data_IF_841569448930
#
_entry.id   IF_841569448930
#
_cell.length_a   1.000
_cell.length_b   1.000
_cell.length_c   1.000
_cell.angle_alpha   90.00
_cell.angle_beta   90.00
_cell.angle_gamma   90.00
#
_symmetry.space_group_name_H-M   'P 1'
#
loop_
_entity.id
_entity.type
_entity.pdbx_description
1 polymer ?
#
# COMPACT_ATOMS: atom_id res chain seq x y z
N UNK A 1 -12.84 -3.11 -25.83
CA UNK A 1 -11.54 -2.65 -25.17
C UNK A 1 -11.02 -2.35 -26.23
N UNK A 2 -10.63 -0.88 -26.29
CA UNK A 2 -9.59 -0.56 -27.71
C UNK A 2 -8.52 -0.45 -27.24
N UNK A 3 -7.25 -0.35 -28.11
CA UNK A 3 -6.23 0.01 -27.81
C UNK A 3 -5.79 1.09 -28.09
N UNK A 4 -4.82 2.22 -26.82
CA UNK A 4 -4.65 3.08 -27.22
C UNK A 4 -3.26 3.06 -27.45
N UNK A 5 -2.67 4.35 -27.97
CA UNK A 5 -1.46 4.42 -27.99
C UNK A 5 -0.59 5.88 -27.13
N UNK A 6 -0.02 5.71 -25.98
CA UNK A 6 1.16 6.67 -25.27
C UNK A 6 2.34 6.78 -25.08
N UNK A 7 2.72 7.43 -24.69
CA UNK A 7 4.23 7.31 -24.41
C UNK A 7 4.34 7.10 -22.90
N UNK A 8 5.53 6.34 -21.91
CA UNK A 8 5.82 6.00 -20.68
C UNK A 8 7.22 6.71 -20.56
N UNK A 9 7.52 7.63 -20.04
CA UNK A 9 9.19 8.23 -20.22
C UNK A 9 9.96 7.87 -21.55
N UNK A 10 9.42 8.14 -22.31
CA UNK A 10 9.74 8.72 -23.64
C UNK A 10 9.93 7.56 -24.48
N UNK A 11 8.97 6.30 -24.65
CA UNK A 11 8.70 5.16 -24.95
C UNK A 11 7.52 4.88 -25.65
N UNK A 12 7.10 4.86 -26.59
CA UNK A 12 5.75 4.75 -27.02
C UNK A 12 5.33 3.63 -26.77
N UNK A 13 4.42 3.38 -26.50
CA UNK A 13 3.66 1.78 -25.88
C UNK A 13 1.94 2.00 -26.47
N UNK A 14 1.90 0.63 -26.78
CA UNK A 14 0.22 0.17 -26.55
C UNK A 14 -0.12 -0.34 -25.82
N UNK A 15 -1.96 -0.30 -25.24
CA UNK A 15 -2.29 -0.72 -24.22
C UNK A 15 -3.53 -0.65 -24.32
N UNK A 16 -4.38 -1.52 -23.52
CA UNK A 16 -5.95 -1.89 -23.64
C UNK A 16 -6.19 -0.71 -22.47
N UNK A 17 -7.69 0.00 -22.81
CA UNK A 17 -8.30 1.29 -22.38
C UNK A 17 -9.05 0.76 -20.98
N UNK A 18 -8.96 -0.30 -20.64
CA UNK A 18 -9.49 -0.85 -19.29
C UNK A 18 -8.36 -0.91 -18.34
N UNK A 19 -7.11 -1.04 -18.63
CA UNK A 19 -5.75 -1.32 -17.58
C UNK A 19 -5.32 -0.17 -16.95
N UNK A 20 -4.73 -0.57 -15.91
CA UNK A 20 -4.59 1.00 -15.37
C UNK A 20 -2.99 1.36 -15.90
N UNK A 21 -2.31 2.37 -15.59
CA UNK A 21 -1.19 3.06 -16.29
C UNK A 21 -0.22 1.68 -15.12
N UNK A 22 -0.61 1.74 -13.86
CA UNK A 22 0.15 1.24 -13.07
C UNK A 22 0.91 -0.77 -13.64
N UNK A 23 -0.94 -1.39 -14.04
CA UNK A 23 -0.57 -3.02 -15.25
C UNK A 23 0.38 -2.35 -16.61
N UNK A 24 0.24 -1.27 -17.13
CA UNK A 24 0.54 -0.81 -19.03
C UNK A 24 2.30 -1.06 -18.47
N UNK A 25 2.38 -0.26 -17.26
CA UNK A 25 3.77 -0.17 -16.92
C UNK A 25 4.41 -1.32 -16.49
N UNK A 26 3.75 -2.22 -15.75
CA UNK A 26 4.54 -3.72 -15.26
C UNK A 26 4.74 -4.30 -16.73
N UNK A 27 3.91 -4.94 -17.36
CA UNK A 27 3.89 -5.14 -18.73
C UNK A 27 5.29 -5.01 -19.90
N UNK A 28 5.49 -4.09 -19.53
CA UNK A 28 7.05 -3.04 -20.09
C UNK A 28 7.65 -2.92 -19.78
N UNK A 29 8.30 -4.19 -18.53
CA UNK A 29 9.07 -4.04 -17.19
C UNK A 29 9.58 -1.98 -16.70
N UNK A 30 8.63 -1.20 -16.12
CA UNK A 30 8.68 -0.33 -16.27
C UNK A 30 8.36 -0.03 -14.43
N UNK A 31 9.15 -0.15 -13.83
CA UNK A 31 8.86 -0.51 -12.12
C UNK A 31 8.14 0.95 -11.69
N UNK A 32 7.07 0.82 -10.80
CA UNK A 32 6.49 2.15 -10.38
C UNK A 32 6.62 1.77 -8.68
N UNK A 33 6.85 2.05 -7.85
CA UNK A 33 6.64 1.84 -6.64
C UNK A 33 5.38 1.84 -5.90
N UNK A 34 4.75 0.99 -5.31
CA UNK A 34 3.89 0.65 -4.60
C UNK A 34 3.81 0.45 -3.50
N UNK A 35 2.63 0.39 -2.32
CA UNK A 35 2.50 -0.31 -1.18
C UNK A 35 1.29 -0.81 -0.59
N UNK A 36 0.04 0.00 -1.41
CA UNK A 36 -1.58 -0.94 -1.20
C UNK A 36 -1.80 -1.56 -2.26
N UNK A 37 -0.94 -1.61 -3.25
CA UNK A 37 -1.35 -2.29 -4.52
C UNK A 37 -0.99 -3.84 -4.52
N UNK A 38 -1.79 -4.96 -4.53
CA UNK A 38 -1.57 -6.12 -4.93
C UNK A 38 -2.32 -6.89 -5.87
N UNK A 39 -1.47 -7.33 -6.60
CA UNK A 39 -1.87 -7.94 -7.70
C UNK A 39 -3.21 -9.05 -7.73
N UNK A 40 -3.94 -9.29 -8.74
CA UNK A 40 -5.31 -10.00 -7.66
C UNK A 40 -6.20 -9.58 -6.73
N UNK A 41 -6.41 -8.17 -6.25
CA UNK A 41 -6.92 -6.99 -5.30
C UNK A 41 -7.39 -5.75 -6.46
N UNK A 42 -8.74 -5.30 -5.67
CA UNK A 42 -9.17 -4.04 -6.56
C UNK A 42 -8.69 -3.01 -6.29
N UNK A 43 -8.01 -2.14 -6.55
CA UNK A 43 -7.27 -0.73 -6.93
C UNK A 43 -7.59 0.37 -5.91
N UNK A 44 -7.35 0.55 -4.65
CA UNK A 44 -7.74 1.92 -3.73
C UNK A 44 -6.97 3.19 -3.99
N UNK A 45 -5.76 3.47 -4.61
CA UNK A 45 -5.05 4.15 -4.87
C UNK A 45 -4.64 4.53 -3.49
N UNK A 46 -4.60 3.98 -1.88
CA UNK A 46 -4.57 4.84 -0.88
C UNK A 46 -2.69 5.34 -0.61
N UNK A 47 -1.68 4.38 -0.71
CA UNK A 47 -0.49 4.70 -0.57
C UNK A 47 0.14 5.87 -1.05
N UNK A 48 -0.74 6.22 -2.35
CA UNK A 48 0.22 7.82 -2.63
C UNK A 48 1.23 7.13 -3.60
N UNK A 49 2.01 5.81 -3.29
CA UNK A 49 3.53 5.54 -3.93
C UNK A 49 3.80 6.23 -5.45
N UNK A 50 3.23 5.19 -5.77
CA UNK A 50 2.42 4.73 -7.41
C UNK A 50 2.55 6.23 -8.33
N UNK A 51 2.28 7.50 -7.93
CA UNK A 51 2.10 8.59 -8.36
C UNK A 51 3.32 8.67 -9.80
N UNK A 52 2.60 9.66 -11.18
CA UNK A 52 3.05 9.37 -11.70
C UNK A 52 2.54 11.65 -12.20
N UNK A 53 3.57 11.87 -12.97
CA UNK A 53 3.36 13.22 -13.89
C UNK A 53 2.96 12.60 -15.54
N UNK A 54 1.82 13.75 -15.82
CA UNK A 54 1.04 13.39 -16.75
C UNK A 54 1.01 14.79 -17.58
N UNK A 55 1.48 14.72 -18.46
CA UNK A 55 1.92 16.07 -19.51
C UNK A 55 0.25 16.68 -19.62
N UNK A 56 0.40 18.55 -19.71
CA UNK A 56 -1.00 18.83 -19.52
C UNK A 56 -1.19 18.65 -18.53
N UNK A 57 -1.15 18.16 -17.07
CA UNK A 57 -2.00 17.65 -16.42
C UNK A 57 -1.08 18.37 -14.83
N UNK A 58 -1.33 19.52 -14.26
CA UNK A 58 -0.90 19.78 -13.07
C UNK A 58 -0.42 19.27 -11.86
N UNK A 59 -1.90 18.10 -11.90
CA UNK A 59 -1.70 17.16 -10.40
C UNK A 59 -1.32 15.83 -11.06
N UNK A 60 -0.27 15.44 -9.93
CA UNK A 60 0.25 13.84 -9.86
C UNK A 60 -1.24 13.28 -9.90
N UNK A 61 -0.86 11.99 -10.68
CA UNK A 61 -2.74 11.35 -11.02
C UNK A 61 -1.62 9.90 -10.60
N UNK A 62 -2.35 8.87 -9.50
CA UNK A 62 -2.30 7.54 -9.29
C UNK A 62 -2.06 6.11 -10.26
N UNK A 63 -0.93 5.95 -10.73
CA UNK A 63 -1.11 4.54 -11.53
C UNK A 63 -1.74 3.79 -11.80
N UNK A 64 -2.17 2.97 -10.41
CA UNK A 64 -3.23 2.28 -10.17
C UNK A 64 -4.77 2.53 -10.00
N UNK A 65 -4.53 4.09 -10.41
CA UNK A 65 -6.33 4.12 -10.59
C UNK A 65 -6.27 4.96 -11.96
N UNK A 66 -5.03 5.00 -12.49
CA UNK A 66 -5.89 6.23 -13.90
C UNK A 66 -5.27 5.27 -15.19
N UNK A 67 -6.56 5.64 -15.62
CA UNK A 67 -6.48 4.47 -16.95
C UNK A 67 -5.28 5.19 -18.37
N UNK A 68 -5.26 4.50 -19.54
CA UNK A 68 -4.55 4.67 -20.37
C UNK A 68 -5.40 5.97 -21.42
N UNK A 69 -4.90 6.89 -22.66
CA UNK A 69 -5.66 7.74 -23.04
C UNK A 69 -4.66 7.85 -24.49
N UNK A 70 -5.08 7.82 -25.48
CA UNK A 70 -4.64 8.06 -26.81
C UNK A 70 -4.52 9.54 -26.84
N UNK A 71 -2.94 9.42 -27.08
CA UNK A 71 -1.48 10.23 -26.81
C UNK A 71 -1.48 11.01 -25.69
N UNK A 72 -1.56 9.90 -24.78
CA UNK A 72 -0.99 10.63 -23.05
C UNK A 72 0.42 10.36 -23.18
N UNK A 73 1.27 11.36 -22.47
CA UNK A 73 2.55 11.31 -21.94
C UNK A 73 2.84 11.21 -20.48
N UNK A 74 3.47 10.22 -20.23
CA UNK A 74 3.47 9.73 -19.17
C UNK A 74 5.15 9.93 -18.70
N UNK A 75 5.29 10.56 -17.23
CA UNK A 75 6.72 10.04 -16.68
C UNK A 75 6.40 9.75 -15.57
N UNK A 76 7.32 8.24 -14.86
CA UNK A 76 7.54 7.74 -13.95
C UNK A 76 8.17 8.06 -12.76
N UNK A 77 9.39 8.77 -13.43
CA UNK A 77 10.56 9.18 -12.56
C UNK A 77 10.53 10.74 -12.94
N UNK A 78 10.85 11.35 -11.78
CA UNK A 78 11.03 12.99 -11.69
C UNK A 78 11.63 13.25 -10.18
N UNK A 79 12.19 14.52 -10.39
CA UNK A 79 13.01 15.36 -9.16
C UNK A 79 11.73 15.36 -7.88
N UNK A 80 10.55 15.63 -8.52
CA UNK A 80 9.08 16.16 -7.88
C UNK A 80 8.70 14.76 -7.30
N UNK A 81 8.42 13.48 -8.30
CA UNK A 81 8.17 12.48 -7.84
C UNK A 81 9.09 11.36 -6.84
N UNK A 82 9.82 11.61 -6.94
CA UNK A 82 10.92 11.19 -6.15
C UNK A 82 10.64 11.81 -4.54
N UNK A 83 10.88 13.15 -4.14
CA UNK A 83 10.48 13.63 -3.04
C UNK A 83 9.75 13.74 -2.68
N UNK A 84 8.36 13.32 -3.42
CA UNK A 84 7.00 13.16 -3.02
C UNK A 84 6.87 11.68 -2.17
N UNK A 85 7.68 11.08 -3.13
CA UNK A 85 7.65 9.32 -2.42
C UNK A 85 8.25 8.99 -0.97
N UNK A 86 9.66 9.65 -0.85
CA UNK A 86 10.34 10.56 0.32
C UNK A 86 9.31 10.52 1.44
N UNK A 87 8.73 11.72 0.80
CA UNK A 87 7.82 12.30 2.26
C UNK A 87 6.39 11.36 2.49
N UNK A 88 6.48 10.92 1.33
CA UNK A 88 4.82 9.82 2.05
C UNK A 88 5.98 9.19 2.47
N UNK A 89 6.80 8.37 2.58
CA UNK A 89 7.59 6.94 3.05
C UNK A 89 7.83 8.14 4.70
N UNK A 90 8.28 9.19 4.90
CA UNK A 90 8.33 9.62 6.39
C UNK A 90 7.41 10.03 7.38
N UNK A 91 6.16 10.28 6.51
CA UNK A 91 4.94 10.17 7.08
C UNK A 91 4.88 8.92 7.87
N UNK A 92 5.00 8.04 6.88
CA UNK A 92 4.60 6.13 7.23
C UNK A 92 5.39 6.13 8.48
N UNK A 93 6.60 6.31 8.67
CA UNK A 93 7.82 6.05 9.29
C UNK A 93 7.32 6.74 10.85
N UNK A 94 6.66 8.34 10.67
CA UNK A 94 6.71 9.15 11.63
C UNK A 94 5.48 8.86 12.65
N UNK A 95 4.60 7.84 12.25
CA UNK A 95 2.64 8.23 12.58
C UNK A 95 2.56 6.52 13.06
N UNK A 96 3.81 5.28 12.84
CA UNK A 96 4.14 4.17 13.59
C UNK A 96 4.91 4.12 14.02
N UNK A 97 4.99 2.83 15.06
CA UNK A 97 6.53 2.64 16.17
C UNK A 97 6.99 1.53 14.97
N UNK A 98 7.39 2.16 14.15
CA UNK A 98 8.27 1.13 13.21
C UNK A 98 10.09 0.37 14.16
N UNK A 99 9.82 -0.13 14.51
CA UNK A 99 11.41 -0.32 15.38
C UNK A 99 11.74 -1.67 14.74
N UNK A 100 12.37 -1.43 13.85
CA UNK A 100 12.60 -2.45 12.75
C UNK A 100 13.54 -3.66 13.19
N UNK A 101 14.80 -2.80 14.07
CA UNK A 101 15.47 -3.97 14.82
C UNK A 101 14.88 -5.34 15.51
N UNK A 102 13.46 -5.22 16.05
CA UNK A 102 12.84 -6.28 16.84
C UNK A 102 11.69 -6.21 16.30
N UNK A 103 11.52 -6.05 14.68
CA UNK A 103 10.51 -6.36 14.59
C UNK A 103 10.36 -7.37 13.15
N UNK A 104 9.15 -8.98 13.25
CA UNK A 104 9.47 -10.13 12.64
C UNK A 104 9.45 -10.04 11.16
N UNK A 105 9.31 -8.61 10.51
CA UNK A 105 9.05 -8.39 9.05
C UNK A 105 10.89 -8.07 8.90
N UNK A 106 11.97 -8.08 9.88
CA UNK A 106 13.13 -7.26 9.92
C UNK A 106 13.77 -7.88 8.35
N UNK A 107 14.28 -7.15 7.54
CA UNK A 107 14.92 -7.55 6.36
C UNK A 107 14.27 -8.16 4.76
N UNK A 108 12.44 -8.10 5.28
CA UNK A 108 11.59 -8.54 4.19
C UNK A 108 10.48 -7.75 4.51
N UNK A 109 10.56 -6.46 4.59
CA UNK A 109 9.32 -5.79 5.24
C UNK A 109 8.90 -4.66 3.51
N UNK A 110 8.47 -4.54 2.76
CA UNK A 110 7.97 -3.51 1.53
C UNK A 110 8.34 -2.10 2.43
N UNK A 111 7.94 -1.69 3.64
CA UNK A 111 8.21 -0.46 3.80
C UNK A 111 9.90 -0.02 3.91
N UNK A 112 10.65 -0.85 4.41
CA UNK A 112 11.96 -0.74 4.53
C UNK A 112 12.41 -0.58 3.00
N UNK A 113 12.36 -1.61 2.17
CA UNK A 113 12.37 -1.67 1.29
C UNK A 113 12.13 -0.18 0.45
N UNK A 114 11.39 0.45 0.53
CA UNK A 114 10.76 1.55 -0.53
C UNK A 114 11.57 2.97 0.82
N UNK A 115 11.81 3.08 1.89
CA UNK A 115 12.76 3.90 2.48
C UNK A 115 14.23 3.31 2.04
N UNK A 116 15.00 2.29 1.59
CA UNK A 116 16.21 1.93 1.54
C UNK A 116 16.20 2.56 -0.61
N UNK A 117 15.00 2.35 -1.01
CA UNK A 117 15.02 2.92 -2.87
C UNK A 117 14.48 4.57 -2.62
N UNK A 118 13.99 4.90 -1.86
CA UNK A 118 13.86 6.49 -1.83
C UNK A 118 15.32 6.97 -1.43
N UNK A 119 15.80 6.70 -0.62
CA UNK A 119 16.94 7.33 -0.05
C UNK A 119 16.32 7.84 1.61
N UNK A 120 15.57 7.25 2.02
CA UNK A 120 15.66 8.20 3.17
C UNK A 120 16.24 7.37 4.69
N UNK A 121 16.91 7.97 5.17
CA UNK A 121 18.10 8.14 5.72
C UNK A 121 17.78 8.32 7.49
N UNK A 122 16.74 9.61 7.30
CA UNK A 122 16.46 9.62 8.75
C UNK A 122 15.24 10.63 8.83
N UNK A 123 13.71 10.58 9.55
CA UNK A 123 12.59 11.33 9.71
C UNK A 123 13.36 12.32 10.14
N UNK A 124 12.83 13.91 9.45
CA UNK A 124 12.70 15.01 8.85
C UNK A 124 11.24 15.69 10.17
N UNK A 125 10.35 15.18 10.27
CA UNK A 125 9.13 15.12 10.58
C UNK A 125 9.28 14.86 12.20
N UNK A 126 8.21 15.39 13.09
CA UNK A 126 8.07 14.84 14.20
C UNK A 126 7.76 13.69 14.78
N UNK A 127 7.97 12.53 15.21
CA UNK A 127 7.52 10.84 15.75
C UNK A 127 6.36 11.64 16.33
N UNK A 128 5.40 10.75 16.35
CA UNK A 128 3.68 10.84 16.69
C UNK A 128 3.72 10.38 17.65
N UNK A 129 4.83 8.80 17.65
CA UNK A 129 5.06 8.14 19.26
C UNK A 129 2.81 7.21 19.63
N UNK A 130 2.24 7.27 18.79
CA UNK A 130 0.68 6.51 18.34
C UNK A 130 0.96 5.84 19.81
N UNK A 131 0.04 5.95 20.88
CA UNK A 131 -0.52 4.43 21.64
C UNK A 131 -1.08 3.13 20.66
N UNK A 132 -0.55 2.70 20.59
CA UNK A 132 -1.82 1.65 19.44
C UNK A 132 -1.12 0.22 20.27
N UNK A 133 -2.55 -0.35 20.14
CA UNK A 133 -2.54 -1.71 20.64
C UNK A 133 -1.71 -3.19 19.78
N UNK A 134 -1.32 -3.95 20.88
CA UNK A 134 -1.56 -5.18 20.31
C UNK A 134 -2.60 -6.19 20.23
N UNK A 135 -2.86 -6.80 19.39
CA UNK A 135 -3.90 -7.86 19.37
C UNK A 135 -3.43 -9.83 19.25
N UNK A 136 -3.27 -9.93 20.33
CA UNK A 136 -3.08 -11.19 20.22
C UNK A 136 -3.81 -12.22 20.65
N UNK A 137 -5.19 -12.21 20.92
CA UNK A 137 -6.69 -13.04 21.02
C UNK A 137 -6.66 -14.24 20.36
N UNK A 138 -6.14 -13.98 18.86
CA UNK A 138 -6.15 -15.45 17.98
C UNK A 138 -5.44 -16.50 18.22
N UNK A 139 -5.69 -17.61 18.16
CA UNK A 139 -4.90 -18.63 18.18
C UNK A 139 -3.56 -18.48 18.01
N UNK A 140 -3.74 -18.13 16.35
CA UNK A 140 -2.94 -18.62 15.28
C UNK A 140 -1.74 -17.41 14.95
N UNK A 141 -2.69 -16.37 15.28
CA UNK A 141 -2.48 -15.17 14.08
C UNK A 141 -1.93 -13.49 15.77
N UNK A 142 -1.49 -12.83 15.50
CA UNK A 142 -1.26 -11.24 15.81
C UNK A 142 -1.31 -9.97 14.81
N UNK A 143 -2.24 -9.22 15.18
CA UNK A 143 -2.32 -7.85 14.95
C UNK A 143 -1.25 -7.11 15.41
N UNK A 144 0.09 -6.35 15.44
CA UNK A 144 0.22 -5.27 15.80
C UNK A 144 0.13 -3.97 15.00
N UNK A 145 -0.63 -3.03 15.65
CA UNK A 145 -1.01 -1.84 15.16
C UNK A 145 -0.30 -0.81 15.36
N UNK A 146 0.96 -1.16 15.37
CA UNK A 146 1.81 -0.09 15.55
C UNK A 146 2.75 -0.53 14.14
N UNK A 147 2.90 -1.26 13.63
CA UNK A 147 3.42 -1.38 12.10
C UNK A 147 2.14 -1.55 11.42
N UNK A 148 1.50 -0.92 11.53
CA UNK A 148 0.39 -1.27 10.53
C UNK A 148 0.31 0.18 9.64
N UNK A 149 0.25 0.54 8.30
CA UNK A 149 0.85 1.45 7.40
C UNK A 149 -0.24 1.78 7.01
N UNK A 150 -1.75 0.99 7.10
CA UNK A 150 -3.13 1.36 6.46
C UNK A 150 -3.37 0.85 5.03
N UNK A 151 -2.49 0.31 4.69
CA UNK A 151 -2.54 -0.05 3.05
C UNK A 151 -3.89 -1.03 2.69
N UNK A 152 -4.79 -1.73 3.95
CA UNK A 152 -5.82 -1.99 3.26
C UNK A 152 -5.93 -3.37 2.70
N UNK A 153 -4.22 -3.97 2.59
CA UNK A 153 -4.54 -5.63 1.77
C UNK A 153 -4.99 -6.50 2.49
N UNK A 154 -5.28 -6.53 4.24
CA UNK A 154 -5.72 -7.27 4.76
C UNK A 154 -7.41 -7.43 4.87
N UNK A 155 -8.19 -5.99 4.74
CA UNK A 155 -9.34 -5.97 4.54
C UNK A 155 -9.84 -6.39 3.17
N UNK A 156 -9.18 -6.03 1.79
CA UNK A 156 -9.43 -6.48 0.42
C UNK A 156 -9.32 -7.62 0.42
N UNK A 157 -8.21 -8.72 0.77
CA UNK A 157 -8.13 -10.06 0.32
C UNK A 157 -9.02 -10.97 1.25
N UNK A 158 -9.89 -10.34 2.92
CA UNK A 158 -10.40 -10.88 3.46
C UNK A 158 -11.93 -10.76 2.55
N UNK A 159 -11.82 -9.68 2.50
CA UNK A 159 -13.45 -9.42 1.49
C UNK A 159 -13.26 -10.13 0.29
N UNK A 160 -12.28 -10.11 -0.40
CA UNK A 160 -12.67 -9.96 -2.52
C UNK A 160 -12.29 -11.71 -2.83
N UNK A 161 -11.30 -12.34 -1.77
CA UNK A 161 -10.93 -13.67 -1.70
C UNK A 161 -11.52 -14.41 -1.13
N UNK A 162 -11.59 -14.58 0.30
CA UNK A 162 -12.52 -15.14 1.28
C UNK A 162 -13.73 -15.06 1.80
N UNK A 163 -14.03 -14.18 1.96
CA UNK A 163 -15.37 -13.77 1.33
C UNK A 163 -16.04 -13.61 2.81
N UNK A 164 -14.81 -13.55 4.16
CA UNK A 164 -15.09 -13.65 5.37
C UNK A 164 -15.73 -12.08 6.18
N UNK A 165 -15.26 -11.11 5.46
CA UNK A 165 -15.29 -9.96 6.05
C UNK A 165 -14.96 -9.51 7.22
N UNK A 166 -13.89 -10.04 7.65
CA UNK A 166 -13.38 -9.88 9.25
C UNK A 166 -12.56 -8.57 9.47
N UNK A 167 -12.28 -8.19 8.40
CA UNK A 167 -11.49 -6.74 8.71
C UNK A 167 -12.16 -5.76 8.09
N UNK A 168 -12.31 -4.54 8.58
CA UNK A 168 -12.49 -3.46 8.15
C UNK A 168 -11.75 -2.03 8.85
N UNK A 169 -12.01 -1.19 8.52
CA UNK A 169 -11.45 0.58 8.71
C UNK A 169 -12.48 1.26 9.97
N UNK A 170 -11.67 1.83 10.84
CA UNK A 170 -12.50 2.47 11.75
C UNK A 170 -12.03 3.56 11.63
N UNK A 171 -12.88 4.73 11.73
CA UNK A 171 -12.39 5.95 12.28
C UNK A 171 -11.57 6.84 11.12
N UNK A 172 -11.14 7.70 11.08
CA UNK A 172 -10.26 9.00 10.20
C UNK A 172 -9.03 9.65 10.89
N UNK A 173 -8.21 10.30 9.95
CA UNK A 173 -6.90 10.79 10.40
C UNK A 173 -6.12 10.08 10.95
N UNK A 174 -5.11 11.07 11.66
CA UNK A 174 -4.62 9.82 13.02
C UNK A 174 -5.23 8.78 13.61
N UNK A 175 -6.19 8.91 13.90
CA UNK A 175 -7.36 7.85 14.69
C UNK A 175 -7.46 6.80 13.88
N UNK A 176 -7.20 6.37 12.61
CA UNK A 176 -8.00 5.43 11.76
C UNK A 176 -7.10 4.16 11.84
N UNK A 177 -7.71 2.84 12.10
CA UNK A 177 -7.01 2.19 12.11
C UNK A 177 -7.91 0.96 11.36
N UNK A 178 -7.18 -0.21 11.14
CA UNK A 178 -7.66 -1.53 10.85
C UNK A 178 -8.48 -2.10 12.26
N UNK A 179 -9.38 -2.87 11.88
CA UNK A 179 -10.47 -3.47 13.63
C UNK A 179 -10.87 -4.81 12.76
N UNK A 180 -11.17 -5.87 13.69
CA UNK A 180 -11.56 -7.07 13.50
C UNK A 180 -13.28 -7.29 14.00
N UNK A 181 -13.92 -7.18 13.43
CA UNK A 181 -15.83 -7.48 13.66
C UNK A 181 -16.25 -6.13 13.62
N UNK A 182 -17.03 -5.81 15.14
CA UNK A 182 -16.94 -4.28 14.82
C UNK A 182 -15.98 -3.92 16.43
N UNK A 183 -15.05 -3.86 15.82
CA UNK A 183 -13.48 -3.53 16.53
C UNK A 183 -13.70 -4.25 18.33
N UNK A 184 -13.82 -5.62 17.84
CA UNK A 184 -13.58 -6.70 18.94
C UNK A 184 -12.87 -7.27 19.30
N UNK A 185 -11.86 -8.07 19.77
CA UNK A 185 -10.49 -8.96 19.97
C UNK A 185 -10.91 -10.00 18.54
N UNK A 186 -9.65 -9.91 18.13
CA UNK A 186 -9.39 -10.49 16.61
C UNK A 186 -10.14 -12.23 16.63
N UNK A 187 -9.57 -12.36 18.33
CA UNK A 187 -9.99 -14.26 18.40
C UNK A 187 -11.53 -14.25 18.58
N UNK A 188 -11.77 -13.36 19.39
CA UNK A 188 -13.58 -13.46 19.34
C UNK A 188 -14.73 -13.04 17.65
N UNK A 189 -13.93 -12.80 17.00
CA UNK A 189 -14.91 -12.58 15.70
C UNK A 189 -15.08 -13.80 14.71
N UNK A 190 -16.22 -14.50 15.00
CA UNK A 190 -16.77 -15.73 14.62
C UNK A 190 -16.72 -15.89 12.84
N UNK A 191 -16.71 -14.42 12.21
CA UNK A 191 -16.98 -14.57 10.71
C UNK A 191 -14.80 -15.11 10.69
N UNK A 192 -14.26 -15.02 11.04
CA UNK A 192 -12.76 -15.27 10.59
C UNK A 192 -12.20 -17.07 10.47
N UNK A 193 -12.25 -17.19 9.18
CA UNK A 193 -11.96 -18.47 8.91
C UNK A 193 -10.56 -19.60 9.26
N UNK A 194 -9.50 -18.44 10.02
CA UNK A 194 -8.27 -18.87 9.98
C UNK A 194 -7.87 -18.79 9.06
N UNK A 195 -7.66 -18.28 7.60
CA UNK A 195 -7.01 -18.66 6.79
C UNK A 195 -5.94 -18.03 6.41
N UNK A 196 -5.03 -17.27 7.16
CA UNK A 196 -3.73 -16.76 7.28
C UNK A 196 -3.70 -15.45 5.85
N UNK A 197 -4.33 -15.52 4.97
CA UNK A 197 -4.53 -14.86 3.69
C UNK A 197 -3.91 -13.33 3.97
N UNK A 198 -4.86 -12.37 5.58
CA UNK A 198 -4.47 -11.33 5.54
C UNK A 198 -3.01 -11.09 6.24
N UNK A 199 -2.61 -12.18 6.80
CA UNK A 199 -1.05 -12.35 7.19
C UNK A 199 -0.39 -12.42 5.97
N UNK A 200 -0.46 -13.20 4.56
CA UNK A 200 0.55 -13.27 3.51
C UNK A 200 0.77 -12.20 3.11
N UNK A 201 -0.52 -11.26 3.21
CA UNK A 201 -0.50 -9.99 1.95
C UNK A 201 -0.09 -8.97 2.79
N UNK A 202 0.20 -9.02 3.67
CA UNK A 202 0.85 -8.17 4.66
C UNK A 202 2.14 -7.43 4.35
N UNK A 203 2.44 -5.98 4.20
CA UNK A 203 3.32 -5.53 3.07
C UNK A 203 4.48 -5.22 4.45
N UNK A 204 4.44 -5.07 5.81
CA UNK A 204 4.62 -4.81 6.90
C UNK A 204 4.75 -6.07 8.20
N UNK A 205 5.30 -5.85 9.14
CA UNK A 205 5.26 -6.65 10.01
C UNK A 205 3.88 -6.22 11.34
N UNK A 206 3.00 -5.74 10.60
CA UNK A 206 1.59 -5.39 11.56
C UNK A 206 0.81 -6.96 11.49
N UNK A 207 0.77 -8.08 10.55
CA UNK A 207 0.17 -9.03 11.00
C UNK A 207 1.18 -10.06 10.63
N UNK A 208 1.02 -11.21 12.03
CA UNK A 208 2.27 -12.41 11.16
C UNK A 208 1.33 -13.48 11.82
N UNK A 209 2.50 -14.69 11.96
CA UNK A 209 2.02 -15.81 12.73
C UNK A 209 2.31 -15.82 14.17
N UNK A 210 1.92 -16.63 15.45
CA UNK A 210 2.32 -16.62 16.65
C UNK A 210 3.57 -17.36 16.92
#
# INVERSE_FOLDING_TARGET
MSVVTLTIDGHAISAHDDQTLLQVAKEHGIEIPTLCHLDGLHDVGACRLCLLEIEGTPRLQAACTTRPQEGMVVRTTSERLERYRRTIIEFLASEGNHHCAVCVANGHCELQDLALRTGLEYVRVPYLYPSRQLDASHPDFVMDHNRCVLCTRCVRVCDEVEGAHTWDIANRGIACTIIAGLNQPWGNVDSCTACGKCVAVCPTGALFPK
#
